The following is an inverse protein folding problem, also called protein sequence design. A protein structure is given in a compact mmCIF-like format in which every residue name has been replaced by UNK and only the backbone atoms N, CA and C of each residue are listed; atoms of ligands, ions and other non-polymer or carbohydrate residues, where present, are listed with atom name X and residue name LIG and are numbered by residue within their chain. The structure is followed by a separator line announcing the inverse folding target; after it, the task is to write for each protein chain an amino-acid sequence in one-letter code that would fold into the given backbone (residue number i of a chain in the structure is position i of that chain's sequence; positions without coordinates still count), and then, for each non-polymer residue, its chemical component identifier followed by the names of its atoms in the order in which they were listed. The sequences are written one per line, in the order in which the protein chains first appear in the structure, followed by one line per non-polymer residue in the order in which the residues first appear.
data_IF_480248195647
#
_entry.id   IF_480248195647
#
_cell.length_a   1.000
_cell.length_b   1.000
_cell.length_c   1.000
_cell.angle_alpha   90.00
_cell.angle_beta   90.00
_cell.angle_gamma   90.00
#
_symmetry.space_group_name_H-M   'P 1'
#
loop_
_entity.id
_entity.type
_entity.pdbx_description
1 polymer ?
#
# COMPACT_ATOMS: atom_id res chain seq x y z
N UNK A 1 7.08 -10.35 -0.17
CA UNK A 1 7.99 -9.78 -1.40
C UNK A 1 7.37 -8.18 -0.77
N UNK A 2 5.73 -8.55 -0.99
CA UNK A 2 4.87 -7.47 -0.28
C UNK A 2 5.57 -6.52 0.88
N UNK A 3 6.21 -7.39 1.95
CA UNK A 3 6.22 -6.45 2.98
C UNK A 3 7.97 -5.48 2.65
N UNK A 4 9.27 -5.98 1.84
CA UNK A 4 9.87 -5.60 1.39
C UNK A 4 9.74 -4.39 0.47
N UNK A 5 8.88 -4.35 -0.16
CA UNK A 5 7.96 -2.95 -0.92
C UNK A 5 7.47 -2.20 -0.15
N UNK A 6 6.86 -2.67 0.64
CA UNK A 6 6.34 -1.45 2.12
C UNK A 6 7.13 -0.88 2.87
N UNK A 7 8.76 -1.64 2.92
CA UNK A 7 9.79 -1.13 3.44
C UNK A 7 9.94 0.39 3.08
N UNK A 8 10.36 0.05 1.28
CA UNK A 8 10.47 1.10 0.54
C UNK A 8 10.17 2.76 0.28
N UNK A 9 8.38 1.96 0.30
CA UNK A 9 7.21 3.39 0.32
C UNK A 9 7.07 3.97 2.25
N UNK A 10 7.66 3.44 2.83
CA UNK A 10 7.60 3.84 4.49
C UNK A 10 6.23 3.81 4.92
N UNK A 11 5.51 2.71 4.58
CA UNK A 11 3.89 2.18 4.57
C UNK A 11 4.20 1.63 6.51
N UNK A 12 3.28 2.37 6.94
CA UNK A 12 2.70 1.98 8.64
C UNK A 12 1.13 2.38 8.63
N UNK A 13 0.97 1.45 9.53
CA UNK A 13 -0.52 1.47 10.31
C UNK A 13 -0.95 2.58 11.22
N UNK A 14 0.34 2.89 12.05
CA UNK A 14 0.28 3.79 13.15
C UNK A 14 0.99 5.05 12.93
N UNK A 15 0.32 6.17 13.58
CA UNK A 15 1.61 7.39 12.95
C UNK A 15 2.46 7.54 14.20
N UNK A 16 3.30 7.97 14.39
CA UNK A 16 4.22 8.32 15.19
C UNK A 16 3.77 9.71 16.42
N UNK A 17 2.75 10.44 16.42
CA UNK A 17 2.01 11.48 16.54
C UNK A 17 2.12 10.66 18.43
N UNK A 18 2.49 11.67 19.52
CA UNK A 18 1.64 11.20 20.59
C UNK A 18 0.04 11.13 21.11
N UNK A 19 -0.02 10.24 20.79
CA UNK A 19 -1.75 9.58 20.68
C UNK A 19 -2.09 8.04 20.04
N UNK A 20 -0.51 8.03 19.16
CA UNK A 20 -0.90 7.07 18.26
C UNK A 20 -2.03 6.85 17.39
N UNK A 21 -2.99 8.18 16.60
CA UNK A 21 -3.84 7.47 16.06
C UNK A 21 -3.36 6.24 14.59
N UNK A 22 -4.12 5.39 15.20
CA UNK A 22 -3.93 4.26 14.13
C UNK A 22 -5.11 4.68 12.63
N UNK A 23 -4.44 4.57 11.42
CA UNK A 23 -4.74 4.80 10.35
C UNK A 23 -5.85 3.93 10.07
N UNK A 24 -6.92 4.56 9.62
CA UNK A 24 -7.88 3.53 10.22
C UNK A 24 -8.55 2.47 8.32
N UNK A 25 -7.76 3.15 7.53
CA UNK A 25 -7.85 2.52 6.23
C UNK A 25 -6.39 2.22 5.80
N UNK A 26 -5.18 2.19 6.32
CA UNK A 26 -4.43 2.35 5.61
C UNK A 26 -3.80 0.12 5.28
N UNK A 27 -4.69 -0.32 6.18
CA UNK A 27 -4.39 -1.55 5.92
C UNK A 27 -5.53 -1.98 4.75
N UNK A 28 -6.14 -0.99 3.65
CA UNK A 28 -6.51 -1.83 2.52
C UNK A 28 -5.70 -1.36 1.52
N UNK A 29 -4.51 -0.63 1.53
CA UNK A 29 -3.68 -0.46 0.75
C UNK A 29 -2.41 -1.64 0.54
N UNK A 30 -2.37 -1.99 2.43
CA UNK A 30 -1.32 -2.95 2.32
C UNK A 30 -2.12 -4.24 1.79
N UNK A 31 -3.48 -4.71 1.88
CA UNK A 31 -3.98 -5.93 1.24
C UNK A 31 -3.98 -6.06 -0.03
N UNK A 32 -4.32 -4.86 -0.46
CA UNK A 32 -4.08 -4.42 -2.21
C UNK A 32 -3.02 -5.30 -2.68
N UNK A 33 -1.54 -4.42 -1.95
CA UNK A 33 -0.07 -4.63 -2.42
C UNK A 33 0.19 -6.14 -2.29
N UNK A 34 -0.19 -7.20 -1.41
CA UNK A 34 0.03 -8.33 -0.99
C UNK A 34 -0.92 -9.21 -2.37
N UNK A 35 -2.14 -9.01 -2.67
CA UNK A 35 -2.79 -9.42 -3.90
C UNK A 35 -2.11 -9.17 -4.84
N UNK A 36 -1.68 -8.43 -5.39
CA UNK A 36 -1.34 -7.73 -6.92
C UNK A 36 -0.12 -8.19 -6.97
N UNK A 37 0.86 -8.67 -6.09
CA UNK A 37 1.91 -9.44 -5.86
C UNK A 37 2.05 -10.39 -6.44
N UNK A 38 0.82 -11.32 -5.14
CA UNK A 38 0.57 -12.90 -5.40
C UNK A 38 0.00 -13.53 -6.72
N UNK A 39 -0.88 -12.16 -7.46
CA UNK A 39 -1.39 -12.26 -8.89
C UNK A 39 -0.55 -12.71 -10.37
N UNK A 40 0.92 -12.15 -9.63
CA UNK A 40 1.79 -11.42 -10.64
C UNK A 40 1.08 -10.48 -11.50
N UNK A 41 0.83 -9.40 -11.02
CA UNK A 41 0.33 -8.07 -11.46
C UNK A 41 1.55 -7.23 -12.25
N UNK A 42 1.38 -7.04 -13.78
CA UNK A 42 2.45 -6.77 -14.38
C UNK A 42 2.56 -5.20 -13.45
N UNK A 43 4.31 -5.02 -13.58
CA UNK A 43 5.06 -3.93 -12.81
C UNK A 43 4.56 -2.40 -12.72
N UNK A 44 4.05 -1.76 -14.36
CA UNK A 44 3.32 -0.87 -15.01
C UNK A 44 1.77 -0.92 -14.17
N UNK A 45 1.78 -1.44 -14.21
CA UNK A 45 0.03 -1.48 -13.66
C UNK A 45 0.35 -1.16 -12.15
N UNK A 46 0.58 -2.17 -11.21
CA UNK A 46 0.70 -1.97 -9.78
C UNK A 46 1.26 -0.23 -9.47
N UNK A 47 2.29 0.37 -10.33
CA UNK A 47 2.80 0.96 -10.31
C UNK A 47 2.01 2.56 -10.56
N UNK A 48 0.66 2.28 -11.61
CA UNK A 48 -0.05 3.28 -11.98
C UNK A 48 -1.11 3.24 -11.13
N UNK A 49 -1.61 2.03 -9.91
CA UNK A 49 -2.59 2.18 -8.95
C UNK A 49 -2.12 2.69 -8.37
N UNK A 50 -0.90 2.42 -7.69
CA UNK A 50 0.03 3.16 -6.70
C UNK A 50 -0.36 4.86 -7.07
N UNK A 51 -0.18 5.35 -7.95
CA UNK A 51 -0.18 6.88 -8.40
C UNK A 51 -1.20 7.23 -8.35
N UNK A 52 -2.30 6.76 -9.32
CA UNK A 52 -3.49 7.13 -9.19
C UNK A 52 -4.42 6.87 -7.85
N UNK A 53 -4.06 6.23 -7.15
CA UNK A 53 -4.88 6.07 -6.15
C UNK A 53 -6.51 5.14 -6.42
N UNK A 54 -7.68 6.08 -6.14
CA UNK A 54 -8.57 5.71 -6.67
C UNK A 54 -9.69 6.66 -7.67
N UNK A 55 -8.72 7.29 -8.63
CA UNK A 55 -8.32 8.09 -9.70
C UNK A 55 -8.55 7.28 -10.98
N UNK A 56 -8.41 5.53 -11.16
CA UNK A 56 -8.65 4.91 -12.27
C UNK A 56 -10.22 4.94 -12.53
N UNK A 57 -10.64 5.08 -14.02
CA UNK A 57 -11.77 4.15 -14.24
C UNK A 57 -12.33 3.31 -14.14
#
# INVERSE_FOLDING_TARGET
WARHWMDWIRYAESRESKGDPTTPIAWYYRDYLIRALNQCVPYDQVLQEHLAGDLLP
#
